data_IF_240645168754
#
_entry.id   IF_240645168754
#
_cell.length_a   1.000
_cell.length_b   1.000
_cell.length_c   1.000
_cell.angle_alpha   90.00
_cell.angle_beta   90.00
_cell.angle_gamma   90.00
#
_symmetry.space_group_name_H-M   'P 1'
#
loop_
_entity.id
_entity.type
_entity.pdbx_description
1 polymer ?
#
# COMPACT_ATOMS: atom_id res chain seq x y z
N UNK A 1 5.27 4.52 -36.02
CA UNK A 1 4.65 6.05 -35.88
C UNK A 1 5.31 5.80 -34.00
N UNK A 2 5.53 6.96 -33.68
CA UNK A 2 5.64 7.24 -32.34
C UNK A 2 4.54 7.61 -31.17
N UNK A 3 4.75 6.94 -30.95
CA UNK A 3 3.27 7.28 -29.42
C UNK A 3 3.74 7.92 -28.32
N UNK A 4 2.82 8.54 -27.96
CA UNK A 4 2.83 9.88 -27.13
C UNK A 4 3.05 8.33 -25.55
N UNK A 5 4.07 8.47 -25.21
CA UNK A 5 4.18 7.24 -24.06
C UNK A 5 4.77 8.27 -22.76
N UNK A 6 4.16 8.07 -21.72
CA UNK A 6 4.75 8.63 -20.38
C UNK A 6 5.82 7.71 -20.29
N UNK A 7 6.93 8.39 -19.64
CA UNK A 7 8.41 7.35 -18.67
C UNK A 7 8.11 7.36 -17.55
N UNK A 8 7.33 8.39 -16.81
CA UNK A 8 6.95 8.08 -15.58
C UNK A 8 5.59 8.27 -15.07
N UNK A 9 5.03 7.75 -14.19
CA UNK A 9 3.45 7.75 -13.42
C UNK A 9 3.34 7.69 -12.32
N UNK A 10 3.04 8.42 -11.51
CA UNK A 10 2.44 8.22 -10.31
C UNK A 10 0.59 7.62 -10.41
N UNK A 11 0.97 7.04 -9.02
CA UNK A 11 -0.09 6.63 -8.80
C UNK A 11 -0.61 6.52 -7.59
N UNK A 12 -2.02 7.51 -6.98
CA UNK A 12 -2.65 7.28 -5.92
C UNK A 12 -3.49 6.51 -5.68
N UNK A 13 -3.19 5.61 -4.86
CA UNK A 13 -4.34 4.75 -4.29
C UNK A 13 -4.34 5.05 -2.63
N UNK A 14 -5.82 5.26 -2.73
CA UNK A 14 -6.63 6.13 -1.43
C UNK A 14 -6.55 4.83 -0.32
N UNK A 15 -6.75 5.24 1.36
CA UNK A 15 -7.12 4.12 1.98
C UNK A 15 -8.21 2.84 1.83
N UNK A 16 -9.39 3.75 1.10
CA UNK A 16 -10.65 3.02 1.24
C UNK A 16 -10.49 1.59 -0.20
N UNK A 17 -9.62 1.97 -1.07
CA UNK A 17 -8.86 1.13 -2.17
C UNK A 17 -8.50 -0.41 -1.27
N UNK A 18 -8.03 -0.26 -0.39
CA UNK A 18 -6.60 -1.16 0.28
C UNK A 18 -7.29 -1.89 1.52
N UNK A 19 -8.25 -1.20 2.31
CA UNK A 19 -8.73 -2.35 3.17
C UNK A 19 -10.10 -2.49 3.11
N UNK A 20 -10.64 -3.25 3.80
CA UNK A 20 -11.94 -3.99 4.18
C UNK A 20 -12.35 -2.82 4.87
N UNK A 21 -14.18 -3.24 5.48
CA UNK A 21 -14.60 -2.26 6.11
C UNK A 21 -14.29 -2.48 7.64
N UNK A 22 -13.41 -3.24 8.06
CA UNK A 22 -12.82 -4.05 9.37
C UNK A 22 -11.32 -3.37 9.45
N UNK A 23 -11.01 -3.04 8.52
CA UNK A 23 -9.93 -1.90 8.45
C UNK A 23 -8.66 -3.16 8.03
N UNK A 24 -9.02 -3.92 8.16
CA UNK A 24 -7.86 -5.36 7.78
C UNK A 24 -7.44 -4.53 5.83
N UNK A 25 -6.38 -5.15 5.31
CA UNK A 25 -5.91 -5.11 4.02
C UNK A 25 -6.64 -6.54 3.35
N UNK A 26 -7.40 -5.36 2.50
CA UNK A 26 -7.41 -6.55 1.04
C UNK A 26 -6.64 -7.09 0.24
N UNK A 27 -6.23 -8.34 0.53
CA UNK A 27 -5.01 -8.83 -0.08
C UNK A 27 -5.06 -9.41 -1.97
N UNK A 28 -6.48 -9.31 -2.07
CA UNK A 28 -6.93 -9.67 -3.47
C UNK A 28 -6.79 -8.35 -4.41
N UNK A 29 -7.26 -7.10 -3.42
CA UNK A 29 -7.32 -5.82 -4.12
C UNK A 29 -6.22 -5.54 -4.69
N UNK A 30 -5.12 -5.41 -3.65
CA UNK A 30 -3.52 -5.48 -3.68
C UNK A 30 -3.10 -5.87 -4.71
N UNK A 31 -3.45 -7.02 -4.77
CA UNK A 31 -2.77 -7.97 -5.94
C UNK A 31 -3.30 -7.57 -7.24
N UNK A 32 -4.57 -7.32 -7.49
CA UNK A 32 -4.95 -7.03 -8.76
C UNK A 32 -4.60 -5.31 -8.61
N UNK A 33 -4.01 -4.70 -7.98
CA UNK A 33 -3.34 -3.26 -8.25
C UNK A 33 -1.66 -3.33 -8.92
N UNK A 34 -1.27 -4.60 -8.24
CA UNK A 34 -0.10 -5.34 -8.14
C UNK A 34 0.85 -5.49 -9.61
N UNK A 35 -0.41 -6.01 -10.15
CA UNK A 35 -0.23 -7.01 -11.52
C UNK A 35 -0.77 -5.73 -12.41
N UNK A 36 -1.31 -4.65 -12.41
CA UNK A 36 -1.59 -3.69 -13.23
C UNK A 36 -0.29 -3.12 -12.88
N UNK A 37 0.37 -2.96 -12.12
CA UNK A 37 1.58 -1.18 -12.43
C UNK A 37 2.33 -2.55 -12.69
N UNK A 38 2.67 -3.56 -12.26
CA UNK A 38 3.57 -5.06 -12.94
C UNK A 38 3.68 -4.80 -14.54
N UNK A 39 2.76 -4.76 -14.96
CA UNK A 39 2.36 -4.43 -16.40
C UNK A 39 2.64 -3.32 -17.07
N UNK A 40 2.43 -1.83 -16.62
CA UNK A 40 3.13 -0.86 -16.64
C UNK A 40 4.76 -0.66 -16.75
N UNK A 41 5.21 -1.25 -15.51
CA UNK A 41 6.79 -1.75 -15.39
C UNK A 41 7.33 -2.24 -16.71
N UNK A 42 6.88 -3.84 -17.15
CA UNK A 42 7.31 -4.38 -18.11
C UNK A 42 7.13 -3.39 -19.49
N UNK A 43 6.43 -3.02 -19.48
CA UNK A 43 6.14 -1.66 -20.89
C UNK A 43 7.49 -0.64 -20.80
N UNK A 44 8.06 -0.74 -19.52
CA UNK A 44 9.64 0.38 -19.43
C UNK A 44 8.84 1.70 -19.24
N UNK A 45 7.44 1.91 -18.11
CA UNK A 45 7.29 2.70 -17.52
C UNK A 45 7.42 3.07 -15.79
N UNK A 46 8.57 4.15 -15.20
CA UNK A 46 8.97 4.30 -14.08
C UNK A 46 7.46 4.99 -13.60
N UNK A 47 6.96 3.35 -12.33
CA UNK A 47 5.70 4.16 -11.59
C UNK A 47 6.16 4.43 -10.24
N UNK A 48 5.71 5.80 -9.86
CA UNK A 48 5.58 5.94 -8.30
C UNK A 48 4.14 5.91 -7.45
N UNK A 49 4.43 4.78 -6.29
CA UNK A 49 2.80 4.67 -6.08
C UNK A 49 3.00 5.76 -5.02
N UNK A 50 1.89 6.14 -4.92
CA UNK A 50 1.56 6.95 -3.53
C UNK A 50 0.44 6.46 -2.81
N UNK A 51 0.38 5.41 -1.66
CA UNK A 51 -0.36 4.93 -1.17
C UNK A 51 -0.95 4.89 0.28
N UNK A 52 -2.36 5.18 0.35
CA UNK A 52 -2.52 5.41 2.07
C UNK A 52 -2.95 4.23 2.66
N UNK A 53 -3.58 4.20 3.80
CA UNK A 53 -3.74 2.90 4.71
C UNK A 53 -2.93 2.51 5.71
N UNK A 54 -1.64 3.30 5.83
CA UNK A 54 -1.09 3.09 7.36
C UNK A 54 -1.45 3.02 8.23
N UNK A 55 -2.46 3.88 8.71
CA UNK A 55 -3.26 4.18 9.94
C UNK A 55 -4.11 2.73 10.04
N UNK A 56 -5.05 2.53 9.42
CA UNK A 56 -5.98 1.53 8.92
C UNK A 56 -5.06 0.20 9.03
N UNK A 57 -4.05 -0.18 8.60
CA UNK A 57 -3.66 -1.14 8.44
C UNK A 57 -3.10 -1.43 10.13
N UNK A 58 -2.38 -0.47 10.69
CA UNK A 58 -1.61 -0.84 12.12
C UNK A 58 -2.72 -0.48 13.09
N UNK A 59 -4.01 -0.10 12.73
CA UNK A 59 -5.07 -0.37 13.65
C UNK A 59 -5.49 -1.57 13.46
N UNK A 60 -5.61 -2.05 12.63
CA UNK A 60 -5.75 -3.27 12.83
C UNK A 60 -4.78 -4.51 13.49
N UNK A 61 -3.69 -3.98 13.20
CA UNK A 61 -2.69 -4.99 13.44
C UNK A 61 -2.41 -4.83 15.37
N UNK A 62 -2.67 -3.68 15.48
CA UNK A 62 -2.82 -3.55 16.83
C UNK A 62 -3.90 -2.94 17.96
N UNK A 63 -4.96 -3.85 17.30
CA UNK A 63 -6.09 -4.10 17.49
C UNK A 63 -6.41 -4.34 19.04
N UNK A 64 -5.54 -5.39 19.72
CA UNK A 64 -5.28 -5.60 21.15
C UNK A 64 -5.14 -4.21 21.94
N UNK A 65 -4.70 -3.07 21.56
CA UNK A 65 -4.38 -2.09 22.26
C UNK A 65 -5.58 -1.22 22.08
N UNK A 66 -6.05 -1.62 21.65
CA UNK A 66 -7.82 -0.91 21.78
C UNK A 66 -7.95 -0.89 22.91
N UNK A 67 -8.72 0.48 23.80
CA UNK A 67 -9.20 0.73 25.33
C UNK A 67 -8.01 1.48 26.01
N UNK A 68 -6.20 1.32 25.55
CA UNK A 68 -5.58 1.83 26.49
C UNK A 68 -5.34 3.30 26.19
N UNK A 69 -5.29 3.79 27.45
CA UNK A 69 -5.34 5.80 27.37
C UNK A 69 -3.98 5.64 26.33
N UNK A 70 -4.66 6.30 25.57
CA UNK A 70 -3.36 7.34 24.29
C UNK A 70 -4.29 8.07 23.39
N UNK A 71 -3.76 9.34 23.40
CA UNK A 71 -4.06 10.50 22.74
C UNK A 71 -3.99 10.40 21.42
N UNK A 72 -4.45 10.82 20.73
CA UNK A 72 -5.04 10.76 19.20
C UNK A 72 -3.96 10.83 18.67
N UNK A 73 -3.01 11.85 18.81
CA UNK A 73 -1.85 12.29 17.76
C UNK A 73 -0.59 10.63 18.21
N UNK A 74 -0.82 10.56 19.23
CA UNK A 74 0.55 9.35 19.53
C UNK A 74 -0.43 8.12 19.32
N UNK A 75 -1.40 8.01 19.26
CA UNK A 75 -2.11 6.52 18.60
C UNK A 75 -2.02 6.46 17.17
N UNK A 76 -2.29 7.38 16.49
CA UNK A 76 -1.89 7.80 15.13
C UNK A 76 -0.70 7.70 14.46
N UNK A 77 0.29 7.96 15.35
CA UNK A 77 1.71 7.95 15.27
C UNK A 77 2.28 6.50 15.32
N UNK A 78 1.91 5.87 16.55
CA UNK A 78 1.78 4.49 16.63
C UNK A 78 1.18 3.52 15.33
N UNK A 79 0.28 3.80 14.86
CA UNK A 79 -0.79 3.07 14.05
C UNK A 79 0.31 3.13 12.51
N UNK A 80 0.38 4.52 12.43
CA UNK A 80 0.65 4.58 11.34
C UNK A 80 2.26 3.81 11.01
N UNK A 81 2.95 4.30 11.86
CA UNK A 81 4.33 3.12 11.88
C UNK A 81 4.23 1.94 11.53
N UNK A 82 3.46 1.13 12.48
CA UNK A 82 3.42 -0.02 12.15
C UNK A 82 2.62 -0.92 10.97
N UNK A 83 1.54 0.17 10.82
CA UNK A 83 0.92 -0.38 9.64
C UNK A 83 1.83 0.24 8.16
N UNK A 84 2.79 1.34 8.29
CA UNK A 84 3.59 1.40 7.32
C UNK A 84 4.58 -0.10 6.94
N UNK A 85 4.89 -0.30 7.97
CA UNK A 85 6.11 -1.55 8.17
C UNK A 85 5.08 -2.75 7.42
N UNK A 86 3.75 -2.82 8.03
CA UNK A 86 3.40 -4.36 7.30
C UNK A 86 2.62 -4.14 6.16
N UNK A 87 2.24 -2.47 5.50
CA UNK A 87 1.68 -2.38 4.16
C UNK A 87 2.80 -2.48 3.06
N UNK A 88 4.17 -1.60 3.42
CA UNK A 88 5.42 -1.85 2.42
C UNK A 88 5.76 -3.33 2.53
N UNK A 89 6.12 -4.27 3.21
CA UNK A 89 5.83 -5.51 3.28
C UNK A 89 5.00 -6.69 2.20
N UNK A 90 3.73 -6.30 2.69
CA UNK A 90 2.98 -6.61 1.99
C UNK A 90 3.29 -6.42 0.30
N UNK A 91 3.60 -5.06 -0.13
CA UNK A 91 3.62 -4.58 -1.60
C UNK A 91 4.70 -5.33 -2.10
N UNK A 92 5.78 -5.37 -1.22
CA UNK A 92 7.32 -5.93 -1.23
C UNK A 92 7.12 -7.43 -1.75
N UNK A 93 6.24 -7.88 -1.01
CA UNK A 93 6.01 -9.67 -1.29
C UNK A 93 5.10 -10.10 -2.75
N UNK A 94 4.53 -8.64 -3.15
CA UNK A 94 3.56 -9.05 -3.94
C UNK A 94 4.21 -8.94 -5.40
N UNK A 95 4.82 -7.72 -5.27
CA UNK A 95 5.77 -7.12 -6.34
C UNK A 95 6.88 -8.26 -6.76
N UNK A 96 7.40 -8.96 -5.98
CA UNK A 96 8.38 -10.18 -5.48
C UNK A 96 7.98 -11.42 -6.78
N UNK A 97 6.85 -11.45 -6.93
CA UNK A 97 6.23 -12.78 -7.38
C UNK A 97 6.10 -11.77 -9.01
N UNK A 98 5.94 -11.19 -9.47
CA UNK A 98 6.65 -10.43 -11.04
C UNK A 98 8.23 -10.05 -10.94
N UNK A 99 9.32 -10.22 -9.89
CA UNK A 99 10.47 -10.12 -10.30
C UNK A 99 10.71 -8.44 -9.97
N UNK A 100 9.73 -8.36 -9.52
CA UNK A 100 10.07 -6.59 -9.35
C UNK A 100 10.31 -6.90 -7.79
N UNK A 101 11.13 -5.62 -7.79
CA UNK A 101 11.84 -4.99 -6.15
C UNK A 101 11.42 -3.41 -6.19
N UNK A 102 10.65 -3.41 -4.90
CA UNK A 102 10.16 -2.41 -4.62
C UNK A 102 10.28 -1.67 -3.26
N UNK A 103 10.08 -0.50 -2.85
CA UNK A 103 10.63 0.01 -1.72
C UNK A 103 10.52 1.38 -1.52
#
# INVERSE_FOLDING_TARGET
MKNETYSRVAVKIGSNVLTRKDGTLDITRMSALVDQIAELHRQGIEVIMVTSGAVASGRSELKHLAGKKMDEVSARQLFSAVGQAKLINRYYELFRDHGIVCG
#
